data_IF_590087358121
#
_entry.id   IF_590087358121
#
_cell.length_a   1.000
_cell.length_b   1.000
_cell.length_c   1.000
_cell.angle_alpha   90.00
_cell.angle_beta   90.00
_cell.angle_gamma   90.00
#
_symmetry.space_group_name_H-M   'P 1'
#
loop_
_entity.id
_entity.type
_entity.pdbx_description
1 polymer ?
#
# COMPACT_ATOMS: atom_id res chain seq x y z
N UNK A 1 98.96 10.54 74.13
CA UNK A 1 98.28 9.56 72.83
C UNK A 1 97.29 9.20 73.45
N UNK A 2 96.67 9.43 74.70
CA UNK A 2 95.09 8.88 75.17
C UNK A 2 93.91 9.73 74.13
N UNK A 3 94.41 10.75 73.31
CA UNK A 3 93.30 12.43 72.91
C UNK A 3 93.00 11.52 71.33
N UNK A 4 93.92 10.80 70.98
CA UNK A 4 93.86 10.47 69.78
C UNK A 4 92.96 9.27 69.39
N UNK A 5 93.04 8.37 70.60
CA UNK A 5 92.96 7.56 69.94
C UNK A 5 91.36 7.23 70.54
N UNK A 6 90.63 7.96 71.20
CA UNK A 6 89.25 8.63 71.64
C UNK A 6 89.04 8.92 70.31
N UNK A 7 89.85 9.79 69.69
CA UNK A 7 88.80 10.19 68.06
C UNK A 7 88.70 9.30 67.07
N UNK A 8 90.17 8.39 67.25
CA UNK A 8 89.89 7.22 66.39
C UNK A 8 88.86 6.44 66.64
N UNK A 9 88.78 6.32 67.87
CA UNK A 9 87.15 5.33 68.42
C UNK A 9 85.66 5.97 67.68
N UNK A 10 85.66 7.49 68.18
CA UNK A 10 84.65 7.86 67.82
C UNK A 10 84.14 7.65 66.24
N UNK A 11 85.51 8.26 65.40
CA UNK A 11 85.52 8.11 63.70
C UNK A 11 84.72 6.38 63.74
N UNK A 12 85.43 5.69 63.95
CA UNK A 12 85.00 4.19 64.29
C UNK A 12 83.62 4.13 64.45
N UNK A 13 82.83 4.48 65.51
CA UNK A 13 81.80 4.10 66.10
C UNK A 13 80.38 4.98 64.91
N UNK A 14 81.30 6.07 64.46
CA UNK A 14 80.30 6.87 63.47
C UNK A 14 80.39 6.31 62.12
N UNK A 15 81.41 5.45 61.33
CA UNK A 15 81.23 4.59 60.39
C UNK A 15 80.56 3.39 60.32
N UNK A 16 80.78 2.61 61.73
CA UNK A 16 79.75 1.54 61.88
C UNK A 16 78.05 2.11 61.79
N UNK A 17 77.66 3.31 62.51
CA UNK A 17 76.95 3.77 62.82
C UNK A 17 75.98 3.96 61.45
N UNK A 18 77.46 4.47 60.45
CA UNK A 18 76.37 4.83 58.97
C UNK A 18 75.96 3.83 58.04
N UNK A 19 77.23 2.64 58.53
CA UNK A 19 77.03 1.34 57.81
C UNK A 19 75.72 0.69 57.94
N UNK A 20 75.29 0.94 59.47
CA UNK A 20 74.10 0.05 59.75
C UNK A 20 72.60 1.09 59.49
N UNK A 21 73.18 2.00 59.15
CA UNK A 21 71.83 2.82 58.74
C UNK A 21 71.54 2.55 57.15
N UNK A 22 72.96 2.56 56.49
CA UNK A 22 72.81 2.09 54.88
C UNK A 22 72.55 0.78 54.61
N UNK A 23 72.63 -0.04 55.45
CA UNK A 23 72.36 -1.64 55.46
C UNK A 23 70.93 -1.99 55.15
N UNK A 24 70.09 -1.03 56.10
CA UNK A 24 68.74 -1.22 55.82
C UNK A 24 68.18 -1.04 54.47
N UNK A 25 68.58 0.47 53.94
CA UNK A 25 68.43 0.86 52.57
C UNK A 25 68.98 0.08 51.42
N UNK A 26 69.73 -0.43 51.40
CA UNK A 26 70.31 -1.62 50.52
C UNK A 26 69.69 -3.00 49.91
N UNK A 27 69.07 -3.51 51.47
CA UNK A 27 68.25 -4.43 50.98
C UNK A 27 66.85 -3.89 50.69
N UNK A 28 66.11 -2.90 51.41
CA UNK A 28 64.90 -2.63 50.66
C UNK A 28 65.31 -2.13 49.02
N UNK A 29 66.26 -1.56 48.44
CA UNK A 29 66.77 -1.39 46.85
C UNK A 29 67.11 -2.70 46.46
N UNK A 30 67.49 -3.59 46.34
CA UNK A 30 67.87 -4.59 46.29
C UNK A 30 67.13 -5.83 46.33
N UNK A 31 66.18 -5.58 46.79
CA UNK A 31 65.38 -6.79 46.71
C UNK A 31 63.67 -6.76 45.57
N UNK A 32 63.97 -7.08 44.55
CA UNK A 32 63.12 -7.04 43.31
C UNK A 32 61.65 -7.46 43.83
N UNK A 33 60.45 -6.40 43.85
CA UNK A 33 59.45 -6.64 44.20
C UNK A 33 58.48 -7.49 43.06
N UNK A 34 58.43 -8.76 43.29
CA UNK A 34 57.54 -9.39 42.77
C UNK A 34 56.43 -9.46 42.93
N UNK A 35 55.52 -8.73 42.25
CA UNK A 35 54.03 -8.55 42.21
C UNK A 35 53.53 -10.57 41.96
N UNK A 36 53.06 -10.87 42.56
CA UNK A 36 52.95 -12.63 42.67
C UNK A 36 50.85 -11.62 41.89
N UNK A 37 50.58 -12.39 40.93
CA UNK A 37 49.45 -12.63 40.34
C UNK A 37 48.96 -13.72 40.23
N UNK A 38 47.94 -14.08 41.15
CA UNK A 38 47.38 -15.34 40.36
C UNK A 38 46.93 -15.35 39.25
N UNK A 39 47.16 -16.59 38.40
CA UNK A 39 46.51 -16.25 37.20
C UNK A 39 45.08 -17.27 37.46
N UNK A 40 43.79 -16.60 37.21
CA UNK A 40 42.22 -16.64 37.32
C UNK A 40 42.01 -17.22 35.60
N UNK A 41 41.76 -18.75 35.69
CA UNK A 41 41.37 -18.85 34.07
C UNK A 41 39.97 -18.39 34.01
N UNK A 42 40.27 -17.71 33.13
CA UNK A 42 39.27 -16.75 32.19
C UNK A 42 38.55 -17.23 31.42
N UNK A 43 37.36 -16.82 30.75
CA UNK A 43 36.87 -17.22 29.23
C UNK A 43 37.47 -16.44 28.52
N UNK A 44 38.26 -16.15 27.36
CA UNK A 44 38.47 -15.23 26.38
C UNK A 44 37.18 -15.22 25.75
N UNK A 45 35.83 -14.09 25.71
CA UNK A 45 34.96 -13.95 25.29
C UNK A 45 35.51 -12.65 24.19
N UNK A 46 35.55 -12.86 22.61
CA UNK A 46 35.36 -12.58 21.66
C UNK A 46 34.39 -11.57 21.00
N UNK A 47 33.98 -10.01 21.63
CA UNK A 47 33.01 -9.72 20.84
C UNK A 47 32.94 -8.83 19.56
N UNK A 48 32.06 -9.51 18.95
CA UNK A 48 31.88 -9.32 17.50
C UNK A 48 30.70 -7.83 17.51
N UNK A 49 30.81 -6.81 17.36
CA UNK A 49 29.89 -5.59 17.49
C UNK A 49 30.05 -5.69 15.76
N UNK A 50 27.89 -6.01 15.27
CA UNK A 50 27.25 -5.52 13.92
C UNK A 50 26.36 -4.59 14.58
N UNK A 51 25.97 -3.99 13.18
CA UNK A 51 25.01 -3.36 12.72
C UNK A 51 23.79 -3.51 11.95
N UNK A 52 23.07 -3.89 12.87
CA UNK A 52 21.80 -4.45 12.15
C UNK A 52 20.41 -3.49 11.62
N UNK A 53 19.90 -3.77 10.88
CA UNK A 53 18.69 -3.46 10.66
C UNK A 53 17.17 -4.02 10.70
N UNK A 54 16.65 -3.55 11.21
CA UNK A 54 14.95 -4.61 11.43
C UNK A 54 14.26 -4.45 10.24
N UNK A 55 13.84 -5.57 9.94
CA UNK A 55 13.03 -5.51 8.53
C UNK A 55 12.34 -6.59 8.86
N UNK A 56 11.36 -6.77 7.50
CA UNK A 56 9.91 -7.68 7.94
C UNK A 56 10.43 -8.56 6.94
N UNK A 57 10.46 -10.02 6.75
CA UNK A 57 10.72 -10.84 5.39
C UNK A 57 9.17 -10.90 4.61
N UNK A 58 8.33 -10.37 4.90
CA UNK A 58 7.37 -10.37 4.38
C UNK A 58 6.24 -8.64 4.36
N UNK A 59 5.82 -8.12 3.12
CA UNK A 59 5.48 -7.21 3.18
C UNK A 59 4.34 -6.92 2.26
N UNK A 60 3.21 -6.32 2.78
CA UNK A 60 2.09 -5.79 1.57
C UNK A 60 2.38 -3.91 1.33
N UNK A 61 1.63 -4.21 0.32
CA UNK A 61 1.34 -2.57 -0.32
C UNK A 61 0.32 -2.03 0.39
N UNK A 62 0.16 -0.69 0.60
CA UNK A 62 -0.82 -0.28 0.85
C UNK A 62 -1.09 0.62 -0.24
N UNK A 63 -1.97 0.60 -1.21
CA UNK A 63 -2.19 1.09 -2.29
C UNK A 63 -3.63 1.89 -2.31
N UNK A 64 -3.93 2.89 -3.12
CA UNK A 64 -5.15 3.04 -3.55
C UNK A 64 -5.36 2.59 -4.76
N UNK A 65 -6.60 1.53 -5.09
CA UNK A 65 -6.86 1.36 -6.28
C UNK A 65 -7.63 2.83 -7.44
N UNK A 66 -7.04 3.44 -7.66
CA UNK A 66 -7.41 4.68 -9.03
C UNK A 66 -7.05 4.08 -9.85
N UNK A 67 -8.03 4.85 -11.15
CA UNK A 67 -8.23 3.97 -12.61
C UNK A 67 -7.05 5.31 -13.33
N UNK A 68 -6.75 5.22 -14.59
CA UNK A 68 -5.44 5.80 -15.22
C UNK A 68 -5.61 7.35 -15.26
N UNK A 69 -6.56 7.72 -15.20
CA UNK A 69 -6.91 9.18 -14.90
C UNK A 69 -7.22 10.26 -13.97
N UNK A 70 -7.37 9.13 -13.19
CA UNK A 70 -7.34 9.62 -11.33
C UNK A 70 -6.21 9.84 -10.77
N UNK A 71 -6.68 10.81 -9.81
CA UNK A 71 -5.05 11.37 -9.26
C UNK A 71 -5.72 11.77 -7.72
N UNK A 72 -4.98 11.66 -7.04
CA UNK A 72 -5.46 12.22 -5.17
C UNK A 72 -4.51 13.03 -4.80
N UNK A 73 -4.69 14.23 -4.30
CA UNK A 73 -3.45 14.78 -2.95
C UNK A 73 -3.82 14.05 -1.78
N UNK A 74 -2.71 14.12 -1.49
CA UNK A 74 -2.44 13.58 -0.13
C UNK A 74 -2.25 14.73 1.20
N UNK A 75 -3.50 14.53 1.94
CA UNK A 75 -3.65 15.85 2.84
C UNK A 75 -2.85 15.58 4.01
N UNK A 76 -2.55 14.64 4.48
CA UNK A 76 -2.12 13.88 6.03
C UNK A 76 -1.60 12.41 5.60
N UNK A 77 -0.21 11.89 6.21
CA UNK A 77 -0.35 11.01 6.51
C UNK A 77 -0.14 10.65 8.36
N UNK A 78 -1.22 9.90 9.01
CA UNK A 78 -1.09 9.50 9.79
C UNK A 78 -0.16 8.65 10.78
N UNK A 79 0.76 7.71 10.47
CA UNK A 79 1.72 6.86 10.47
C UNK A 79 3.12 7.33 10.36
N UNK A 80 4.02 6.57 11.22
CA UNK A 80 5.12 6.93 11.43
C UNK A 80 6.03 5.45 10.86
N UNK A 81 6.98 5.61 10.37
CA UNK A 81 7.82 4.42 9.91
C UNK A 81 7.99 3.94 11.40
N UNK A 82 8.42 2.51 11.35
CA UNK A 82 8.41 1.54 12.33
C UNK A 82 6.83 1.49 13.91
N UNK A 83 6.21 2.28 13.38
CA UNK A 83 4.82 2.06 14.42
C UNK A 83 4.09 1.05 14.03
N UNK A 84 3.48 0.59 15.16
CA UNK A 84 2.73 -0.70 15.28
C UNK A 84 1.42 -0.09 14.84
N UNK A 85 0.57 -0.52 14.06
CA UNK A 85 -0.75 -0.24 13.28
C UNK A 85 -1.80 -1.40 13.72
N UNK A 86 -3.12 -1.25 13.90
CA UNK A 86 -4.00 -2.26 13.96
C UNK A 86 -5.20 -2.20 12.88
N UNK A 87 -5.99 -3.05 12.92
CA UNK A 87 -7.03 -3.15 11.28
C UNK A 87 -8.06 -1.91 12.10
N UNK A 88 -8.12 -1.07 10.68
CA UNK A 88 -9.09 0.19 10.83
C UNK A 88 -8.48 1.39 11.28
N UNK A 89 -6.89 1.23 11.41
CA UNK A 89 -6.36 2.41 11.76
C UNK A 89 -5.81 3.25 10.63
N UNK A 90 -6.29 4.51 10.40
CA UNK A 90 -6.00 5.99 9.41
C UNK A 90 -4.61 5.49 9.33
N UNK A 91 -3.92 5.32 7.60
CA UNK A 91 -2.53 5.13 7.49
C UNK A 91 -2.50 6.94 6.97
N UNK A 92 -3.43 7.10 6.17
CA UNK A 92 -2.97 8.45 5.50
C UNK A 92 -4.69 9.14 5.30
N UNK A 93 -4.68 10.29 4.75
CA UNK A 93 -5.87 11.12 4.58
C UNK A 93 -5.48 11.96 3.03
N UNK A 94 -6.24 11.70 1.93
CA UNK A 94 -6.34 12.42 0.92
C UNK A 94 -7.81 13.15 0.21
N UNK A 95 -7.67 14.06 -0.74
CA UNK A 95 -8.94 14.42 -1.56
C UNK A 95 -8.53 13.96 -3.20
N UNK A 96 -9.63 14.00 -3.94
CA UNK A 96 -9.63 12.95 -4.97
C UNK A 96 -9.19 15.01 -5.40
N UNK A 97 -8.03 14.99 -6.63
CA UNK A 97 -7.39 16.35 -6.79
C UNK A 97 -8.24 17.00 -8.44
N UNK A 98 -8.76 17.94 -7.94
CA UNK A 98 -9.47 18.73 -8.61
C UNK A 98 -11.30 18.35 -8.38
N UNK A 99 -11.36 17.20 -7.19
CA UNK A 99 -12.52 16.62 -7.24
C UNK A 99 -14.09 17.92 -6.94
N UNK A 100 -13.67 19.65 -6.04
CA UNK A 100 -14.85 20.21 -6.48
C UNK A 100 -14.98 21.08 -8.09
N UNK A 101 -14.12 21.25 -8.83
CA UNK A 101 -13.54 21.79 -10.31
C UNK A 101 -14.87 20.71 -10.93
N UNK A 102 -14.63 19.27 -11.14
CA UNK A 102 -15.25 18.71 -11.68
C UNK A 102 -16.68 18.47 -11.07
N UNK A 103 -16.70 18.41 -9.88
CA UNK A 103 -18.36 18.22 -9.04
C UNK A 103 -18.88 19.39 -9.20
N UNK A 104 -18.28 20.88 -9.33
CA UNK A 104 -19.29 22.02 -10.68
C UNK A 104 -19.46 21.57 -11.52
N UNK A 105 -18.91 21.24 -12.59
CA UNK A 105 -19.15 21.02 -13.61
C UNK A 105 -19.77 19.98 -14.02
N UNK A 106 -19.67 18.93 -13.14
CA UNK A 106 -21.14 17.44 -13.19
C UNK A 106 -22.22 17.86 -12.56
N UNK A 107 -22.21 19.07 -12.13
CA UNK A 107 -23.49 19.44 -11.54
C UNK A 107 -24.12 20.53 -12.31
N UNK A 108 -23.30 21.36 -12.67
CA UNK A 108 -23.88 22.00 -14.36
C UNK A 108 -24.39 21.25 -15.44
N UNK A 109 -23.54 20.42 -15.89
CA UNK A 109 -24.05 19.73 -16.88
C UNK A 109 -24.95 18.68 -17.04
N UNK A 110 -25.65 18.35 -15.25
CA UNK A 110 -26.83 17.79 -15.01
C UNK A 110 -28.33 18.51 -15.12
N UNK A 111 -27.88 20.30 -14.34
CA UNK A 111 -28.57 21.17 -14.07
C UNK A 111 -29.48 21.86 -15.94
N UNK A 112 -28.07 21.52 -16.50
CA UNK A 112 -28.44 22.12 -18.08
C UNK A 112 -29.24 21.25 -18.69
N UNK A 113 -28.94 19.82 -18.65
CA UNK A 113 -29.54 19.23 -19.38
C UNK A 113 -30.82 18.71 -18.73
N UNK A 114 -31.32 18.70 -17.19
CA UNK A 114 -32.24 18.85 -16.90
C UNK A 114 -33.73 19.76 -17.14
N UNK A 115 -32.88 21.14 -17.01
CA UNK A 115 -33.72 22.13 -17.96
C UNK A 115 -33.93 22.33 -19.29
N UNK A 116 -33.20 21.76 -19.98
CA UNK A 116 -34.03 21.64 -21.31
C UNK A 116 -34.39 20.21 -21.47
N UNK A 117 -34.56 19.49 -20.92
CA UNK A 117 -35.42 18.28 -20.88
C UNK A 117 -36.77 18.76 -20.48
N UNK A 118 -36.99 19.69 -18.99
CA UNK A 118 -38.40 20.54 -18.61
C UNK A 118 -38.69 21.00 -19.93
N UNK A 119 -37.67 21.88 -20.63
CA UNK A 119 -38.51 22.64 -22.04
C UNK A 119 -39.18 21.94 -22.79
N UNK A 120 -38.34 20.76 -23.45
CA UNK A 120 -38.86 19.85 -23.88
C UNK A 120 -40.32 19.66 -23.95
N UNK A 121 -40.41 18.81 -22.84
CA UNK A 121 -41.73 18.38 -22.21
C UNK A 121 -43.00 19.66 -22.10
N UNK A 122 -42.06 20.77 -21.92
CA UNK A 122 -43.55 21.67 -21.70
C UNK A 122 -43.74 22.03 -22.90
N UNK A 123 -42.67 21.91 -24.15
CA UNK A 123 -42.99 22.17 -25.68
C UNK A 123 -44.47 21.65 -26.10
N UNK A 124 -44.39 19.95 -25.53
CA UNK A 124 -44.44 19.07 -26.28
C UNK A 124 -45.90 18.32 -25.49
N UNK A 125 -46.09 19.22 -24.18
CA UNK A 125 -47.11 18.56 -23.33
C UNK A 125 -48.45 18.19 -23.95
N UNK A 126 -48.60 18.63 -25.07
CA UNK A 126 -49.79 18.18 -25.73
C UNK A 126 -50.30 17.42 -26.18
N UNK A 127 -49.15 16.89 -27.03
CA UNK A 127 -48.99 15.96 -27.81
C UNK A 127 -49.70 14.94 -27.30
N UNK A 128 -50.93 14.42 -28.33
CA UNK A 128 -51.82 13.56 -28.28
C UNK A 128 -50.85 12.28 -28.87
N UNK A 129 -50.18 11.30 -28.67
CA UNK A 129 -49.80 10.33 -29.23
C UNK A 129 -51.26 9.52 -30.08
N UNK A 130 -50.90 8.90 -31.37
CA UNK A 130 -51.35 8.03 -31.82
C UNK A 130 -51.49 6.62 -31.68
N UNK A 131 -52.05 5.57 -31.63
CA UNK A 131 -52.08 4.24 -31.22
C UNK A 131 -50.10 3.65 -32.30
N UNK A 132 -50.24 4.34 -33.00
CA UNK A 132 -48.95 3.72 -34.09
C UNK A 132 -47.30 4.17 -33.47
N UNK A 133 -47.83 5.58 -32.67
CA UNK A 133 -46.58 6.49 -32.32
C UNK A 133 -46.25 5.46 -30.47
N UNK A 134 -47.49 5.57 -29.93
CA UNK A 134 -47.18 4.54 -28.69
C UNK A 134 -46.52 2.97 -29.01
N UNK A 135 -46.77 2.34 -30.20
CA UNK A 135 -46.16 0.89 -30.88
C UNK A 135 -44.67 1.08 -30.96
N UNK A 136 -44.52 2.07 -31.22
CA UNK A 136 -42.82 2.49 -32.30
C UNK A 136 -42.27 3.15 -31.09
N UNK A 137 -42.80 3.76 -29.94
CA UNK A 137 -42.53 4.07 -28.53
C UNK A 137 -41.75 2.77 -28.06
N UNK A 138 -42.85 2.11 -27.24
CA UNK A 138 -42.25 0.66 -27.12
C UNK A 138 -41.54 -0.05 -27.79
N UNK A 139 -41.30 -0.22 -28.89
CA UNK A 139 -40.45 -0.85 -29.31
C UNK A 139 -38.70 -0.11 -29.52
N UNK A 140 -39.05 1.16 -29.83
CA UNK A 140 -38.01 2.05 -29.77
C UNK A 140 -36.91 1.45 -28.64
N UNK A 141 -37.60 2.08 -27.46
CA UNK A 141 -37.01 1.88 -25.65
C UNK A 141 -36.68 0.53 -25.56
N UNK A 142 -37.70 -0.55 -26.05
CA UNK A 142 -36.97 -2.21 -26.06
C UNK A 142 -35.87 -2.30 -26.49
N UNK A 143 -35.66 -1.78 -27.95
CA UNK A 143 -34.56 -1.80 -28.88
C UNK A 143 -33.45 -1.00 -27.63
N UNK A 144 -33.20 -0.45 -27.40
CA UNK A 144 -31.98 0.08 -26.36
C UNK A 144 -31.77 -0.18 -25.90
N UNK A 145 -33.23 -0.58 -24.96
CA UNK A 145 -32.47 -1.62 -23.38
C UNK A 145 -31.95 -3.00 -23.60
N UNK A 146 -32.66 -3.70 -24.82
CA UNK A 146 -31.71 -4.65 -25.48
C UNK A 146 -30.37 -4.39 -25.93
N UNK A 147 -30.13 -3.40 -26.41
CA UNK A 147 -28.63 -3.07 -26.77
C UNK A 147 -27.72 -2.64 -25.56
N UNK A 148 -28.34 -2.12 -24.31
CA UNK A 148 -27.59 -1.80 -23.32
C UNK A 148 -26.80 -2.79 -22.68
N UNK A 149 -28.23 -3.46 -22.57
CA UNK A 149 -27.84 -5.50 -21.79
C UNK A 149 -26.73 -6.01 -22.63
N UNK A 150 -27.27 -6.19 -24.11
CA UNK A 150 -25.86 -6.70 -24.78
C UNK A 150 -24.70 -6.24 -24.92
N UNK A 151 -24.18 -4.76 -24.47
CA UNK A 151 -23.11 -3.99 -24.22
C UNK A 151 -22.74 -4.15 -22.45
N UNK A 152 -23.56 -4.57 -22.05
CA UNK A 152 -23.27 -4.63 -20.44
C UNK A 152 -22.74 -6.48 -20.36
N UNK A 153 -23.45 -7.53 -20.94
CA UNK A 153 -23.23 -8.41 -21.00
C UNK A 153 -21.53 -8.75 -21.46
N UNK A 154 -21.41 -8.45 -22.71
CA UNK A 154 -19.81 -8.22 -23.50
C UNK A 154 -18.99 -8.05 -22.27
N UNK A 155 -18.96 -6.29 -21.78
CA UNK A 155 -18.52 -6.48 -20.99
C UNK A 155 -18.17 -6.93 -19.93
N UNK A 156 -19.07 -7.41 -19.12
CA UNK A 156 -18.54 -8.26 -17.82
C UNK A 156 -18.21 -9.90 -18.52
N UNK A 157 -18.36 -10.18 -19.60
CA UNK A 157 -17.40 -10.95 -20.01
C UNK A 157 -15.84 -11.06 -20.57
N UNK A 158 -15.56 -10.07 -21.24
CA UNK A 158 -14.50 -9.30 -21.07
C UNK A 158 -13.62 -9.07 -20.11
N UNK A 159 -14.04 -8.85 -19.25
CA UNK A 159 -13.61 -8.24 -17.49
C UNK A 159 -13.17 -9.56 -17.08
N UNK A 160 -14.33 -10.54 -17.00
CA UNK A 160 -13.86 -11.58 -16.49
C UNK A 160 -12.82 -12.54 -17.33
N UNK A 161 -13.01 -12.88 -18.18
CA UNK A 161 -11.77 -12.98 -19.54
C UNK A 161 -10.29 -12.55 -19.36
N UNK A 162 -10.08 -10.89 -18.83
CA UNK A 162 -9.19 -10.82 -18.62
C UNK A 162 -8.08 -10.90 -17.44
N UNK A 163 -9.42 -11.17 -16.32
CA UNK A 163 -9.09 -11.65 -14.63
C UNK A 163 -8.76 -13.12 -15.10
N UNK A 164 -9.15 -13.45 -15.70
CA UNK A 164 -9.14 -15.14 -15.65
C UNK A 164 -7.83 -15.34 -17.06
N UNK A 165 -7.19 -14.70 -17.52
CA UNK A 165 -6.09 -14.98 -18.85
C UNK A 165 -5.99 -15.41 -19.72
N UNK A 166 -7.44 -15.88 -20.22
CA UNK A 166 -8.46 -16.16 -21.12
C UNK A 166 -8.46 -14.68 -22.37
N UNK A 167 -7.75 -15.36 -23.56
CA UNK A 167 -7.87 -14.12 -24.85
C UNK A 167 -9.35 -14.72 -25.49
N UNK A 168 -10.17 -14.08 -25.63
CA UNK A 168 -11.49 -14.18 -26.63
C UNK A 168 -11.45 -14.30 -27.93
N UNK A 169 -12.01 -15.19 -28.87
CA UNK A 169 -11.78 -14.88 -30.17
C UNK A 169 -12.55 -14.82 -30.55
N UNK A 170 -12.78 -13.91 -31.79
CA UNK A 170 -14.27 -13.15 -32.44
C UNK A 170 -14.81 -12.85 -31.41
N UNK A 171 -15.07 -13.12 -30.22
CA UNK A 171 -16.04 -12.57 -29.23
C UNK A 171 -16.22 -13.85 -28.64
N UNK A 172 -16.15 -14.81 -29.00
CA UNK A 172 -16.48 -16.12 -28.07
C UNK A 172 -15.18 -16.76 -27.42
N UNK A 173 -15.65 -17.90 -26.80
CA UNK A 173 -14.97 -18.22 -25.68
C UNK A 173 -14.29 -19.66 -26.24
N UNK A 174 -12.94 -19.66 -26.17
CA UNK A 174 -11.87 -20.53 -26.64
C UNK A 174 -11.94 -21.71 -26.17
N UNK A 175 -11.43 -23.09 -26.38
CA UNK A 175 -11.44 -24.17 -25.98
C UNK A 175 -10.89 -24.63 -24.65
N UNK A 176 -9.95 -23.66 -24.29
CA UNK A 176 -8.82 -23.19 -23.03
C UNK A 176 -9.56 -23.06 -21.94
N UNK A 177 -11.06 -22.52 -22.01
CA UNK A 177 -11.91 -21.96 -21.43
C UNK A 177 -12.97 -22.86 -20.61
N UNK A 178 -12.82 -23.96 -21.49
CA UNK A 178 -14.70 -25.23 -21.46
C UNK A 178 -14.70 -25.43 -19.99
N UNK A 179 -13.53 -25.75 -19.32
CA UNK A 179 -13.63 -26.18 -17.93
C UNK A 179 -13.94 -24.97 -16.94
N UNK A 180 -14.08 -23.47 -17.38
CA UNK A 180 -14.34 -22.49 -16.81
C UNK A 180 -16.23 -22.15 -16.92
N UNK A 181 -16.40 -22.27 -15.56
CA UNK A 181 -17.97 -22.11 -15.76
C UNK A 181 -18.66 -20.70 -15.52
N UNK A 182 -17.90 -20.05 -14.86
CA UNK A 182 -17.85 -18.78 -14.90
C UNK A 182 -17.96 -18.17 -16.13
N UNK A 183 -17.16 -18.05 -16.72
CA UNK A 183 -16.87 -17.84 -17.71
C UNK A 183 -18.11 -18.21 -19.35
N UNK A 184 -18.03 -19.50 -18.96
CA UNK A 184 -19.45 -20.31 -19.68
C UNK A 184 -20.72 -19.45 -19.39
N UNK A 185 -21.03 -19.06 -18.00
CA UNK A 185 -22.66 -18.92 -17.83
C UNK A 185 -22.43 -17.32 -18.54
N UNK A 186 -21.25 -16.48 -18.51
CA UNK A 186 -21.41 -14.80 -18.40
C UNK A 186 -21.84 -15.30 -20.72
N UNK A 187 -20.76 -16.26 -21.06
CA UNK A 187 -21.11 -15.78 -22.45
C UNK A 187 -22.21 -16.46 -23.18
N UNK A 188 -22.82 -17.52 -22.23
CA UNK A 188 -24.30 -17.62 -22.23
C UNK A 188 -25.52 -16.35 -22.49
N UNK A 189 -25.13 -15.64 -21.40
CA UNK A 189 -25.31 -14.38 -20.88
C UNK A 189 -25.49 -13.84 -22.09
N UNK A 190 -24.19 -13.46 -23.01
CA UNK A 190 -23.91 -12.85 -24.15
C UNK A 190 -24.81 -13.03 -25.53
N UNK A 191 -25.15 -14.46 -25.60
CA UNK A 191 -26.14 -15.29 -26.28
C UNK A 191 -27.33 -14.79 -26.58
N UNK A 192 -27.99 -14.79 -25.21
CA UNK A 192 -28.84 -14.62 -24.84
C UNK A 192 -29.60 -13.10 -25.12
N UNK A 193 -28.45 -12.09 -24.39
CA UNK A 193 -28.74 -10.91 -25.13
C UNK A 193 -28.54 -10.41 -26.87
N UNK A 194 -27.75 -11.10 -27.07
CA UNK A 194 -27.93 -11.01 -28.50
C UNK A 194 -28.87 -11.52 -28.96
N UNK A 195 -29.61 -12.34 -28.78
CA UNK A 195 -30.95 -13.37 -29.25
C UNK A 195 -31.99 -12.16 -28.90
N UNK A 196 -32.14 -11.77 -27.64
CA UNK A 196 -33.43 -10.63 -27.14
C UNK A 196 -33.34 -9.10 -28.38
N UNK A 197 -32.01 -8.58 -28.56
CA UNK A 197 -31.62 -7.40 -29.24
C UNK A 197 -32.36 -7.82 -30.82
N UNK A 198 -32.01 -9.34 -31.32
CA UNK A 198 -32.57 -9.50 -32.74
C UNK A 198 -33.70 -9.26 -32.70
N UNK A 199 -34.39 -9.77 -31.55
CA UNK A 199 -36.17 -9.66 -31.28
C UNK A 199 -36.46 -8.43 -31.47
N UNK A 200 -36.27 -7.89 -30.28
CA UNK A 200 -36.44 -6.07 -30.36
C UNK A 200 -36.14 -5.25 -31.49
N UNK A 201 -35.29 -5.97 -32.46
CA UNK A 201 -34.86 -4.90 -33.89
C UNK A 201 -35.94 -5.74 -34.59
N UNK A 202 -36.42 -6.81 -34.55
CA UNK A 202 -37.65 -7.20 -35.58
C UNK A 202 -38.69 -6.08 -34.99
N UNK A 203 -39.37 -6.39 -33.72
CA UNK A 203 -40.16 -5.70 -33.37
C UNK A 203 -40.42 -4.22 -33.88
N UNK A 204 -38.86 -3.27 -33.20
CA UNK A 204 -38.69 -2.07 -33.82
C UNK A 204 -39.16 -1.61 -35.26
N UNK A 205 -38.25 -2.90 -36.55
CA UNK A 205 -38.29 -2.71 -37.56
C UNK A 205 -39.90 -2.84 -38.15
N UNK A 206 -40.52 -3.86 -37.69
CA UNK A 206 -42.71 -3.45 -38.09
C UNK A 206 -42.79 -2.33 -37.37
N UNK A 207 -42.90 -1.89 -36.04
CA UNK A 207 -43.33 -0.60 -35.79
C UNK A 207 -42.85 0.56 -36.76
N UNK A 208 -41.73 0.63 -36.84
CA UNK A 208 -41.37 1.71 -37.96
C UNK A 208 -41.82 1.64 -39.30
N UNK A 209 -42.34 0.60 -40.01
CA UNK A 209 -43.60 0.45 -41.03
C UNK A 209 -45.09 1.15 -40.92
N UNK A 210 -45.45 1.40 -39.66
CA UNK A 210 -46.21 1.86 -39.34
C UNK A 210 -46.52 3.76 -39.79
N UNK A 211 -45.47 3.91 -39.44
CA UNK A 211 -45.15 5.62 -39.88
C UNK A 211 -45.03 6.42 -38.37
N UNK A 212 -44.59 7.30 -38.02
CA UNK A 212 -44.75 7.83 -37.26
C UNK A 212 -44.36 9.88 -37.48
N UNK A 213 -45.35 10.73 -36.58
CA UNK A 213 -44.62 11.90 -37.13
C UNK A 213 -43.16 12.88 -37.22
N UNK A 214 -42.90 13.09 -37.55
CA UNK A 214 -41.44 13.82 -37.48
C UNK A 214 -41.33 14.38 -36.25
N UNK A 215 -42.75 15.14 -35.43
CA UNK A 215 -42.76 15.78 -34.48
C UNK A 215 -42.22 15.13 -33.23
N UNK A 216 -42.85 13.84 -33.07
CA UNK A 216 -43.09 12.71 -32.37
C UNK A 216 -41.76 12.16 -32.18
N UNK A 217 -41.15 11.82 -33.37
CA UNK A 217 -40.27 11.22 -33.61
C UNK A 217 -38.90 12.18 -33.10
N UNK A 218 -38.53 13.40 -32.90
CA UNK A 218 -38.20 14.42 -32.40
C UNK A 218 -37.88 14.79 -31.28
N UNK A 219 -39.02 14.87 -30.72
CA UNK A 219 -39.04 14.87 -29.25
C UNK A 219 -39.11 13.22 -28.58
N UNK A 220 -39.20 12.19 -29.12
CA UNK A 220 -38.59 11.06 -28.46
C UNK A 220 -37.18 11.30 -28.35
N UNK A 221 -36.59 11.27 -29.58
CA UNK A 221 -35.19 11.06 -29.56
C UNK A 221 -34.46 12.18 -28.46
N UNK A 222 -35.03 13.58 -28.92
CA UNK A 222 -34.25 14.57 -27.99
C UNK A 222 -34.55 13.92 -26.78
N UNK A 223 -35.68 13.52 -26.43
CA UNK A 223 -36.28 13.27 -24.62
C UNK A 223 -35.26 12.65 -24.48
N UNK A 224 -34.92 10.96 -25.03
CA UNK A 224 -33.97 10.19 -24.44
C UNK A 224 -32.70 10.34 -24.50
N UNK A 225 -31.97 11.20 -25.27
CA UNK A 225 -30.78 11.69 -24.94
C UNK A 225 -30.80 12.33 -24.59
N UNK A 226 -31.67 13.26 -23.68
CA UNK A 226 -31.07 14.13 -22.43
C UNK A 226 -31.49 12.99 -21.47
N UNK A 227 -32.43 12.36 -21.15
CA UNK A 227 -32.14 11.36 -20.27
C UNK A 227 -31.70 9.92 -19.73
N UNK A 228 -30.64 9.98 -21.03
CA UNK A 228 -29.68 9.56 -21.15
C UNK A 228 -28.12 10.04 -20.36
N UNK A 229 -27.99 11.19 -20.99
CA UNK A 229 -26.90 11.96 -20.32
C UNK A 229 -27.28 12.50 -18.81
N UNK A 230 -28.53 12.66 -18.30
CA UNK A 230 -28.81 12.85 -16.87
C UNK A 230 -28.47 11.49 -15.92
N UNK A 231 -28.63 10.72 -16.35
CA UNK A 231 -28.41 8.92 -15.82
C UNK A 231 -26.70 9.14 -15.85
N UNK A 232 -26.25 9.30 -16.95
CA UNK A 232 -24.84 9.37 -17.03
C UNK A 232 -23.49 10.00 -16.24
N UNK A 233 -24.34 11.56 -16.83
CA UNK A 233 -23.96 12.48 -15.39
C UNK A 233 -24.28 11.90 -14.07
N UNK A 234 -25.29 11.56 -13.40
CA UNK A 234 -25.86 11.26 -12.06
C UNK A 234 -24.92 10.47 -11.67
N UNK A 235 -24.50 9.30 -12.63
CA UNK A 235 -23.26 8.33 -12.36
C UNK A 235 -22.00 8.76 -11.61
N UNK A 236 -21.56 9.67 -12.85
CA UNK A 236 -20.21 10.04 -12.65
C UNK A 236 -20.38 11.19 -11.45
N UNK A 237 -21.36 11.51 -11.12
CA UNK A 237 -21.25 12.37 -9.95
C UNK A 237 -21.59 11.51 -8.53
N UNK A 238 -22.32 10.13 -8.69
CA UNK A 238 -22.05 9.29 -7.72
C UNK A 238 -20.54 8.51 -7.49
N UNK A 239 -20.05 7.72 -9.07
CA UNK A 239 -18.81 7.18 -8.70
C UNK A 239 -17.45 8.26 -8.41
N UNK A 240 -17.44 9.80 -8.41
CA UNK A 240 -16.76 10.85 -8.02
C UNK A 240 -16.65 11.00 -5.69
N UNK A 241 -18.02 10.58 -5.87
CA UNK A 241 -18.59 10.99 -4.66
C UNK A 241 -18.52 9.79 -3.79
N UNK A 242 -17.89 8.31 -3.96
CA UNK A 242 -17.79 7.61 -3.50
C UNK A 242 -16.48 7.44 -3.48
N UNK A 243 -15.10 8.12 -4.43
CA UNK A 243 -14.15 7.91 -4.63
C UNK A 243 -13.67 8.95 -3.52
N UNK A 244 -13.97 10.08 -3.59
CA UNK A 244 -13.78 11.05 -2.68
C UNK A 244 -14.24 10.21 -0.84
N UNK A 245 -14.81 9.57 -0.79
CA UNK A 245 -15.50 8.97 0.81
C UNK A 245 -14.25 8.27 0.71
N UNK A 246 -14.11 6.70 -0.22
CA UNK A 246 -12.50 6.28 0.03
C UNK A 246 -11.57 6.38 0.07
N UNK A 247 -11.03 7.32 -0.52
CA UNK A 247 -9.31 8.32 -0.25
C UNK A 247 -9.81 9.24 0.77
N UNK A 248 -10.97 9.63 1.23
CA UNK A 248 -10.74 10.63 2.57
C UNK A 248 -9.75 10.18 4.10
N UNK A 249 -9.64 9.26 3.92
CA UNK A 249 -9.55 7.70 5.14
C UNK A 249 -8.86 6.54 4.72
N UNK A 250 -7.70 6.10 4.24
CA UNK A 250 -7.50 4.84 3.94
C UNK A 250 -6.77 4.74 5.07
N UNK A 251 -7.19 3.28 5.64
CA UNK A 251 -7.32 2.50 7.00
C UNK A 251 -6.41 1.45 6.24
N UNK A 252 -5.80 0.62 7.65
CA UNK A 252 -4.97 -0.56 7.59
C UNK A 252 -6.09 -2.10 7.55
N UNK A 253 -5.92 -2.59 6.52
CA UNK A 253 -6.69 -3.75 6.67
C UNK A 253 -6.55 -5.12 7.39
N UNK A 254 -5.05 -5.01 8.44
CA UNK A 254 -5.05 -5.72 8.83
C UNK A 254 -4.02 -5.12 10.13
N UNK A 255 -3.77 -5.88 11.01
CA UNK A 255 -2.52 -5.90 12.36
C UNK A 255 -1.15 -5.86 11.72
N UNK A 256 -0.19 -5.19 12.06
CA UNK A 256 0.80 -4.55 11.48
C UNK A 256 1.96 -3.74 11.97
N UNK A 257 3.14 -3.40 10.65
CA UNK A 257 4.16 -2.32 11.17
C UNK A 257 4.22 -1.64 9.95
N UNK A 258 4.46 -0.16 9.86
CA UNK A 258 4.59 0.33 9.05
C UNK A 258 6.13 0.29 8.83
N UNK A 259 6.25 -0.02 7.50
CA UNK A 259 7.63 -0.78 7.16
C UNK A 259 8.64 0.60 6.46
N UNK A 260 7.77 1.12 5.45
CA UNK A 260 8.44 2.13 4.61
C UNK A 260 7.07 3.38 4.16
N UNK A 261 7.16 4.31 3.92
CA UNK A 261 6.27 5.71 4.05
C UNK A 261 6.81 6.05 2.77
N UNK A 262 6.29 5.96 1.51
CA UNK A 262 6.82 6.55 0.12
C UNK A 262 5.90 7.82 -0.28
N UNK A 263 4.58 8.36 0.55
CA UNK A 263 4.06 9.97 0.45
C UNK A 263 4.32 10.66 1.32
N UNK A 264 3.90 11.90 1.29
CA UNK A 264 4.00 13.12 2.02
C UNK A 264 2.62 13.58 1.61
N UNK A 265 2.17 14.69 2.87
CA UNK A 265 1.09 15.65 2.74
C UNK A 265 1.39 16.95 1.53
N UNK A 266 0.54 16.68 1.14
CA UNK A 266 0.92 18.30 -0.86
C UNK A 266 1.55 17.12 -1.74
N UNK A 267 1.81 15.98 -1.50
CA UNK A 267 2.34 14.87 -3.22
C UNK A 267 0.90 14.82 -3.72
N UNK A 268 0.82 14.81 -4.95
CA UNK A 268 -0.13 14.11 -6.14
C UNK A 268 0.19 12.77 -6.00
N UNK A 269 -0.88 12.17 -5.89
CA UNK A 269 -0.80 10.37 -5.74
C UNK A 269 -1.54 9.38 -7.11
N UNK A 270 -1.03 8.63 -7.59
CA UNK A 270 -1.62 7.96 -8.61
C UNK A 270 -1.90 6.71 -8.66
N UNK A 271 -1.90 5.73 -7.37
CA UNK A 271 -1.97 4.65 -7.07
C UNK A 271 -0.96 3.72 -7.99
N UNK A 272 0.01 3.71 -8.63
CA UNK A 272 0.73 3.02 -9.21
C UNK A 272 1.75 2.46 -8.48
N UNK A 273 2.37 3.35 -7.10
CA UNK A 273 3.50 2.74 -6.15
C UNK A 273 2.58 2.78 -5.17
N UNK A 274 3.03 1.46 -4.24
CA UNK A 274 3.07 1.68 -2.89
C UNK A 274 2.77 3.19 -2.22
N UNK A 275 1.98 3.65 -1.86
CA UNK A 275 1.64 4.83 -0.71
C UNK A 275 2.75 4.22 0.47
N UNK A 276 2.56 3.39 1.24
CA UNK A 276 3.00 3.01 2.73
C UNK A 276 3.14 1.29 2.02
N UNK A 277 4.35 0.84 2.66
CA UNK A 277 4.85 -0.29 3.16
C UNK A 277 4.46 -0.97 4.18
N UNK A 278 3.25 -1.76 4.00
CA UNK A 278 3.13 -2.21 6.18
C UNK A 278 3.88 -3.99 5.83
N UNK A 279 4.04 -4.62 7.00
CA UNK A 279 4.19 -5.81 7.26
C UNK A 279 3.25 -6.51 6.94
N UNK A 280 3.17 -8.01 6.25
CA UNK A 280 2.22 -8.49 5.89
C UNK A 280 1.54 -9.52 7.00
N UNK A 281 0.29 -9.70 8.04
CA UNK A 281 -0.31 -9.97 8.81
C UNK A 281 0.49 -11.30 9.34
N UNK A 282 0.76 -11.16 10.50
CA UNK A 282 1.34 -11.87 11.34
C UNK A 282 2.70 -11.94 10.85
N UNK A 283 3.52 -11.18 10.30
CA UNK A 283 4.88 -11.22 9.79
C UNK A 283 6.00 -10.40 10.82
N UNK A 284 6.34 -11.56 12.01
CA UNK A 284 7.38 -11.19 12.68
C UNK A 284 8.38 -10.56 12.25
N UNK A 285 8.83 -9.59 13.06
CA UNK A 285 9.96 -9.10 12.57
C UNK A 285 11.44 -9.21 12.52
N UNK A 286 12.21 -9.21 11.65
CA UNK A 286 13.77 -9.71 11.76
C UNK A 286 15.07 -8.97 11.75
N UNK A 287 15.86 -9.53 12.82
CA UNK A 287 16.84 -8.40 12.62
C UNK A 287 18.35 -8.83 11.32
N UNK A 288 18.43 -7.81 10.36
CA UNK A 288 19.54 -8.39 9.49
C UNK A 288 20.89 -7.50 10.03
N UNK A 289 21.39 -8.47 9.90
CA UNK A 289 23.06 -7.55 10.28
C UNK A 289 24.02 -8.23 9.05
N UNK A 290 24.94 -7.46 8.47
CA UNK A 290 25.75 -7.80 7.52
C UNK A 290 27.01 -8.14 8.06
N UNK A 291 27.21 -8.93 7.68
CA UNK A 291 28.53 -10.06 8.44
C UNK A 291 29.60 -10.17 7.25
N UNK A 292 29.80 -9.48 6.38
CA UNK A 292 30.33 -9.52 5.36
C UNK A 292 31.94 -8.92 5.71
N UNK A 293 32.56 -8.35 6.69
CA UNK A 293 33.87 -7.64 6.85
C UNK A 293 33.52 -8.26 8.54
N UNK A 294 33.38 -9.73 8.63
CA UNK A 294 33.79 -10.45 9.89
C UNK A 294 34.20 -11.43 9.24
N UNK A 295 35.49 -11.60 9.78
CA UNK A 295 36.38 -13.11 9.45
C UNK A 295 36.15 -14.80 9.74
N UNK A 296 34.86 -14.41 10.94
CA UNK A 296 34.18 -15.69 11.49
C UNK A 296 33.27 -15.66 10.87
N UNK A 297 33.06 -17.04 10.57
CA UNK A 297 31.32 -17.42 10.25
C UNK A 297 30.49 -17.34 11.53
N UNK A 298 29.06 -17.07 10.97
CA UNK A 298 28.23 -16.96 12.43
C UNK A 298 27.83 -18.18 12.07
N UNK A 299 27.37 -18.99 13.13
CA UNK A 299 26.61 -20.02 12.57
C UNK A 299 25.05 -19.76 13.40
N UNK A 300 24.26 -20.43 12.91
CA UNK A 300 22.50 -20.92 12.99
C UNK A 300 23.03 -21.38 14.64
N UNK A 301 22.21 -20.77 15.18
CA UNK A 301 22.26 -20.94 17.20
C UNK A 301 22.93 -20.06 17.64
N UNK A 302 24.08 -19.44 17.08
CA UNK A 302 25.25 -18.44 18.07
C UNK A 302 23.95 -17.10 18.75
N UNK A 303 24.62 -17.29 19.79
CA UNK A 303 23.79 -16.09 20.43
C UNK A 303 24.20 -14.57 20.21
N UNK A 304 23.08 -14.04 20.23
CA UNK A 304 23.43 -12.05 19.82
C UNK A 304 22.71 -11.41 20.48
N UNK A 305 23.55 -10.68 20.99
CA UNK A 305 22.77 -9.44 22.30
C UNK A 305 22.39 -8.39 21.44
N UNK A 306 21.60 -8.10 21.56
CA UNK A 306 21.18 -6.04 20.84
C UNK A 306 20.69 -5.82 21.77
N UNK A 307 21.60 -4.14 21.45
CA UNK A 307 21.71 -3.34 22.24
C UNK A 307 20.91 -2.11 21.75
N UNK A 308 19.44 -1.72 22.23
CA UNK A 308 18.94 -0.34 21.93
C UNK A 308 19.68 0.97 22.20
N UNK A 309 19.35 1.99 21.32
CA UNK A 309 19.08 3.02 21.64
C UNK A 309 19.38 3.50 23.27
N UNK A 310 17.71 3.36 23.67
CA UNK A 310 17.48 2.94 24.99
C UNK A 310 18.23 2.76 25.78
N UNK A 311 19.13 1.70 25.94
CA UNK A 311 19.78 1.10 26.78
C UNK A 311 19.39 -1.12 27.01
N UNK A 312 18.11 -0.98 26.73
CA UNK A 312 18.02 -2.03 27.03
C UNK A 312 18.15 -3.44 26.01
N UNK A 313 18.88 -4.25 26.40
CA UNK A 313 19.67 -5.57 25.70
C UNK A 313 18.34 -6.39 25.23
N UNK A 314 18.20 -6.90 24.17
CA UNK A 314 17.85 -8.17 23.87
C UNK A 314 18.32 -9.66 23.66
N UNK A 315 18.32 -10.71 23.99
CA UNK A 315 19.35 -11.90 23.55
C UNK A 315 18.48 -12.59 22.70
N UNK A 316 19.18 -12.88 21.57
CA UNK A 316 18.20 -14.11 20.39
C UNK A 316 19.47 -14.65 20.22
N UNK A 317 18.59 -15.82 19.50
CA UNK A 317 19.79 -16.68 18.63
C UNK A 317 19.24 -16.33 17.11
N UNK A 318 20.90 -16.57 16.36
CA UNK A 318 20.95 -16.37 15.15
C UNK A 318 20.04 -17.65 14.40
N UNK A 319 18.87 -17.31 13.54
CA UNK A 319 17.69 -18.29 12.77
C UNK A 319 18.07 -18.84 11.53
N UNK A 320 18.86 -17.62 11.09
CA UNK A 320 19.23 -17.91 9.42
C UNK A 320 21.37 -17.22 9.38
N UNK A 321 21.38 -17.97 8.78
CA UNK A 321 23.00 -17.61 8.66
C UNK A 321 23.35 -17.46 7.03
N UNK A 322 23.16 -16.76 6.32
CA UNK A 322 23.18 -16.45 4.71
C UNK A 322 24.41 -16.64 3.74
N UNK A 323 24.11 -17.76 3.01
CA UNK A 323 25.59 -18.28 2.72
C UNK A 323 26.13 -16.68 2.04
#
# INVERSE_FOLDING_TARGET
>A
MKKMAIKGLVALAAVVALCMFFSGTIKTISTAKVKLVTATQGKLEEEIKLSGQLTFPEKEDAKLELSSDQSVTIKRVRVAKGRRISAGDVLFEAEVSGYDKEMESLRGDYDAAQKKLLELERKNGDLRLKRTEEIWIEAYDALGKSKDELAQAQTNLEVAAKLAGVKLIGGGLPESAADNQQLIDLYQAVIDAQTAQAEAQKKFNNANRLGISEDVLSYITESRELKDKLAKTQEKIAELDVLAQQVSEVKAAHDGYVVEINIKAGDAYDGKTAAIVLSAEGSEPVLRADTSKVERTIEKGTQVTMKRDSGKTLTKKVTDAGV
#
